data_IF_496720080966
#
_entry.id   IF_496720080966
#
_cell.length_a   1.000
_cell.length_b   1.000
_cell.length_c   1.000
_cell.angle_alpha   90.00
_cell.angle_beta   90.00
_cell.angle_gamma   90.00
#
_symmetry.space_group_name_H-M   'P 1'
#
loop_
_entity.id
_entity.type
_entity.pdbx_description
1 polymer ?
#
# COMPACT_ATOMS: atom_id res chain seq x y z
N UNK A 1 7.24 1.08 17.95
CA UNK A 1 8.35 0.14 17.86
C UNK A 1 8.19 -1.05 16.80
N UNK A 2 7.30 -1.45 16.20
CA UNK A 2 6.78 -2.45 15.51
C UNK A 2 7.60 -2.04 14.04
N UNK A 3 7.99 -1.13 13.70
CA UNK A 3 8.72 -1.31 12.74
C UNK A 3 10.46 -0.73 12.35
N UNK A 4 10.47 -0.78 13.88
CA UNK A 4 12.01 -1.42 14.54
C UNK A 4 12.60 -2.45 14.54
N UNK A 5 11.19 -3.70 14.75
CA UNK A 5 11.70 -4.92 15.03
C UNK A 5 12.13 -5.53 13.98
N UNK A 6 12.52 -6.85 14.17
CA UNK A 6 13.18 -7.57 12.99
C UNK A 6 12.48 -8.99 13.26
N UNK A 7 10.91 -9.11 13.96
CA UNK A 7 10.32 -9.74 13.84
C UNK A 7 9.04 -10.14 12.91
N UNK A 8 8.98 -8.76 12.07
CA UNK A 8 7.74 -8.10 11.28
C UNK A 8 6.81 -8.31 11.68
N UNK A 9 6.39 -7.44 12.77
CA UNK A 9 5.77 -7.09 13.62
C UNK A 9 5.07 -5.93 13.31
N UNK A 10 5.06 -5.10 12.06
CA UNK A 10 4.06 -4.14 11.26
C UNK A 10 3.16 -4.83 10.56
N UNK A 11 1.90 -4.83 11.01
CA UNK A 11 0.63 -4.81 10.30
C UNK A 11 0.14 -3.79 9.76
N UNK A 12 -0.67 -3.91 8.71
CA UNK A 12 -1.46 -2.73 8.08
C UNK A 12 -2.44 -2.88 9.06
N UNK A 13 -3.37 -1.67 8.77
CA UNK A 13 -4.64 -1.52 9.74
C UNK A 13 -5.63 -1.51 8.38
N UNK A 14 -6.05 -2.84 8.27
CA UNK A 14 -7.24 -2.89 7.18
C UNK A 14 -8.31 -3.37 7.72
N UNK A 15 -9.67 -2.95 6.95
CA UNK A 15 -10.80 -3.72 7.40
C UNK A 15 -10.95 -4.92 8.07
N UNK A 16 -11.13 -5.69 8.88
CA UNK A 16 -11.65 -7.24 9.09
C UNK A 16 -13.03 -7.44 9.36
N UNK A 17 -13.72 -8.77 9.58
CA UNK A 17 -14.18 -9.76 9.57
C UNK A 17 -15.24 -10.27 8.27
N UNK A 18 -16.16 -10.66 9.15
CA UNK A 18 -16.95 -12.11 7.72
C UNK A 18 -17.62 -10.76 6.58
N UNK A 19 -18.05 -10.11 7.56
CA UNK A 19 -18.87 -8.69 6.79
C UNK A 19 -18.43 -8.24 5.59
N UNK A 20 -16.95 -7.83 5.57
CA UNK A 20 -15.85 -7.14 5.06
C UNK A 20 -15.54 -7.86 3.54
N UNK A 21 -16.12 -7.35 2.32
CA UNK A 21 -15.68 -8.18 1.19
C UNK A 21 -14.30 -8.10 0.42
N UNK A 22 -13.65 -8.85 -0.14
CA UNK A 22 -12.50 -8.15 -0.81
C UNK A 22 -11.96 -7.49 -1.41
N UNK A 23 -12.77 -6.81 -2.13
CA UNK A 23 -13.36 -5.15 -3.29
C UNK A 23 -12.93 -4.36 -1.55
N UNK A 24 -13.64 -4.11 -0.49
CA UNK A 24 -13.55 -3.65 0.21
C UNK A 24 -11.77 -3.63 1.05
N UNK A 25 -11.54 -4.68 1.13
CA UNK A 25 -9.74 -4.65 1.25
C UNK A 25 -8.50 -4.28 0.40
N UNK A 26 -9.44 -4.27 -1.42
CA UNK A 26 -8.32 -3.88 -2.05
C UNK A 26 -8.36 -2.36 -1.98
N UNK A 27 -9.74 -1.90 -1.72
CA UNK A 27 -9.73 -0.48 -2.01
C UNK A 27 -9.29 0.23 -0.31
N UNK A 28 -9.16 0.01 0.94
CA UNK A 28 -8.60 -0.07 1.85
C UNK A 28 -7.02 -0.32 1.67
N UNK A 29 -6.12 -1.09 0.89
CA UNK A 29 -4.97 -1.42 0.75
C UNK A 29 -4.76 -0.33 -0.11
N UNK A 30 -5.30 -0.24 -0.97
CA UNK A 30 -4.79 1.02 -2.46
C UNK A 30 -4.98 2.18 -1.54
N UNK A 31 -5.70 2.64 -1.23
CA UNK A 31 -5.95 3.91 0.18
C UNK A 31 -4.66 4.05 0.93
N UNK A 32 -4.43 3.04 1.59
CA UNK A 32 -3.34 2.72 2.61
C UNK A 32 -2.14 3.20 1.81
N UNK A 33 -1.50 2.16 0.66
CA UNK A 33 -0.78 2.59 -0.28
C UNK A 33 -0.58 4.15 -0.43
N UNK A 34 -0.97 4.36 -1.13
CA UNK A 34 -1.63 6.22 -1.31
C UNK A 34 -1.23 6.97 -0.30
N UNK A 35 -1.91 6.84 0.75
CA UNK A 35 -1.24 7.98 1.80
C UNK A 35 0.03 7.55 2.52
N UNK A 36 0.76 5.97 2.37
CA UNK A 36 1.81 5.79 2.61
C UNK A 36 2.99 6.54 2.14
N UNK A 37 2.75 6.45 0.49
CA UNK A 37 3.81 7.00 -0.53
C UNK A 37 3.45 8.72 -0.36
N UNK A 38 2.55 9.00 0.20
CA UNK A 38 2.08 10.58 0.06
C UNK A 38 3.03 11.01 1.18
N UNK A 39 3.12 10.46 2.57
CA UNK A 39 3.78 10.55 3.81
C UNK A 39 5.27 10.19 3.16
N UNK A 40 5.72 9.29 2.91
CA UNK A 40 7.03 9.23 2.60
C UNK A 40 7.85 10.06 1.21
N UNK A 41 6.88 10.97 -0.20
CA UNK A 41 7.13 12.10 -0.79
C UNK A 41 7.70 13.47 0.28
N UNK A 42 6.42 13.41 1.27
CA UNK A 42 7.31 14.55 1.52
C UNK A 42 8.46 14.62 2.59
N UNK A 43 8.46 13.54 3.40
CA UNK A 43 9.69 13.24 4.37
C UNK A 43 10.61 12.79 3.42
N UNK A 44 11.25 12.40 2.04
CA UNK A 44 11.90 12.23 1.22
C UNK A 44 11.78 13.08 -0.22
N UNK A 45 12.39 14.34 -0.10
CA UNK A 45 12.27 15.07 -1.34
C UNK A 45 12.96 14.62 -3.00
N UNK A 46 13.34 13.39 -2.49
CA UNK A 46 14.20 12.80 -3.85
C UNK A 46 13.95 11.33 -3.87
N UNK A 47 12.30 10.96 -3.78
CA UNK A 47 12.05 9.46 -4.07
C UNK A 47 12.11 9.55 -5.08
N UNK A 48 12.26 9.62 -6.14
CA UNK A 48 12.24 9.83 -7.71
C UNK A 48 13.64 9.40 -8.38
N UNK A 49 14.45 9.45 -7.12
CA UNK A 49 15.69 8.98 -7.49
C UNK A 49 16.64 8.18 -7.03
N UNK A 50 15.38 6.97 -5.84
CA UNK A 50 15.65 6.22 -5.25
C UNK A 50 15.39 5.11 -6.60
N UNK A 51 16.38 3.69 -6.69
CA UNK A 51 17.16 3.11 -7.47
C UNK A 51 17.27 1.89 -7.07
N UNK A 52 17.32 0.52 -7.83
CA UNK A 52 17.12 -0.39 -7.48
C UNK A 52 16.33 -1.14 -6.58
N UNK A 53 16.30 -2.00 -5.93
CA UNK A 53 15.38 -2.93 -5.46
C UNK A 53 14.21 -2.41 -4.41
N UNK A 54 14.98 -1.25 -3.78
CA UNK A 54 13.65 0.23 -3.05
C UNK A 54 13.04 0.88 -4.21
N UNK A 55 13.83 1.30 -5.32
CA UNK A 55 13.23 2.16 -6.73
C UNK A 55 11.96 1.23 -7.26
N UNK A 56 11.84 -0.24 -6.94
CA UNK A 56 10.93 -1.02 -7.89
C UNK A 56 10.03 -0.96 -6.93
N UNK A 57 10.36 -1.69 -5.79
CA UNK A 57 9.27 -1.49 -4.19
C UNK A 57 8.46 -0.10 -4.42
N UNK A 58 9.21 1.23 -4.61
CA UNK A 58 7.95 1.92 -4.58
C UNK A 58 7.43 2.02 -5.73
N UNK A 59 7.98 1.67 -7.67
CA UNK A 59 7.35 1.76 -8.43
C UNK A 59 5.85 0.66 -8.20
N UNK A 60 6.22 -0.44 -7.85
CA UNK A 60 5.39 -1.70 -7.52
C UNK A 60 3.98 -0.79 -6.29
N UNK A 61 4.73 0.15 -5.72
CA UNK A 61 3.56 0.59 -4.88
C UNK A 61 2.40 1.15 -5.00
N UNK A 62 3.34 1.68 -6.52
CA UNK A 62 2.52 3.43 -6.97
C UNK A 62 1.50 2.46 -7.81
N UNK A 63 2.06 0.89 -8.17
CA UNK A 63 0.84 0.29 -9.04
C UNK A 63 -0.14 0.04 -8.43
N UNK A 64 0.01 -0.66 -6.94
CA UNK A 64 -0.72 -0.66 -6.14
C UNK A 64 -1.98 0.16 -5.84
N UNK A 65 -1.37 1.11 -5.36
CA UNK A 65 -2.57 2.33 -5.20
C UNK A 65 -3.17 3.14 -6.63
N UNK A 66 -2.72 2.55 -7.90
CA UNK A 66 -3.84 2.76 -8.66
C UNK A 66 -4.58 1.03 -9.06
N UNK A 67 -4.42 0.20 -8.14
CA UNK A 67 -5.82 -0.68 -8.04
C UNK A 67 -6.94 0.07 -8.18
N UNK A 68 -7.73 -0.41 -9.80
CA UNK A 68 -8.66 -0.55 -10.57
C UNK A 68 -9.30 -1.88 -10.70
N UNK A 69 -10.52 -2.50 -10.28
CA UNK A 69 -10.76 -3.39 -10.32
C UNK A 69 -12.03 -3.02 -10.91
N UNK A 70 -12.72 -3.70 -11.92
CA UNK A 70 -14.43 -3.69 -11.89
C UNK A 70 -15.07 -4.13 -11.26
N UNK A 71 -15.86 -3.78 -10.47
CA UNK A 71 -16.95 -4.11 -9.61
C UNK A 71 -17.73 -5.24 -10.23
N UNK A 72 -18.24 -4.73 -11.74
CA UNK A 72 -19.15 -5.70 -12.32
C UNK A 72 -18.33 -6.84 -13.36
N UNK A 73 -17.19 -6.94 -13.32
CA UNK A 73 -16.44 -7.52 -14.33
C UNK A 73 -16.52 -9.25 -13.25
N UNK A 74 -16.83 -9.58 -12.44
CA UNK A 74 -16.29 -10.98 -11.84
C UNK A 74 -17.98 -10.87 -11.12
N UNK A 75 -19.43 -9.88 -11.33
CA UNK A 75 -20.98 -10.84 -10.91
C UNK A 75 -21.37 -11.76 -12.09
#
# INVERSE_FOLDING_TARGET
DALQDDGFLFQLYLPDGDDVSVFDRADALAGWVNHFLLGLGVTQPKLDKVTGETGEAIDDLRNIAQLGYDEDEDQ
#
